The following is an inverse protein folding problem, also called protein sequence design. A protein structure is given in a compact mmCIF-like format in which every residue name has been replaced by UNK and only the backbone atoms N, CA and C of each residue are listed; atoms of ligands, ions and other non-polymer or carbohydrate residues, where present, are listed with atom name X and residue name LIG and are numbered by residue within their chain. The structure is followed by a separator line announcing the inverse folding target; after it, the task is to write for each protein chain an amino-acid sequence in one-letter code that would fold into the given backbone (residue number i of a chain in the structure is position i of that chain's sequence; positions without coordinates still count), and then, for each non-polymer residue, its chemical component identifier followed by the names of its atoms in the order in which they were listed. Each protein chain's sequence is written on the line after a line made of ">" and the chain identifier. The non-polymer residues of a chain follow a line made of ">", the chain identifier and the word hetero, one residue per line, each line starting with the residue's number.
data_IF_109578580084
#
_entry.id   IF_109578580084
#
_cell.length_a   1.000
_cell.length_b   1.000
_cell.length_c   1.000
_cell.angle_alpha   90.00
_cell.angle_beta   90.00
_cell.angle_gamma   90.00
#
_symmetry.space_group_name_H-M   'P 1'
#
loop_
_entity.id
_entity.type
_entity.pdbx_description
1 polymer ?
#
# COMPACT_ATOMS: atom_id res chain seq x y z
N UNK A 1 -22.97 12.11 -9.62
CA UNK A 1 -23.19 10.83 -7.99
C UNK A 1 -21.79 10.35 -7.72
N UNK A 2 -21.63 10.06 -7.05
CA UNK A 2 -22.63 9.77 -4.90
C UNK A 2 -21.56 11.38 -4.10
N UNK A 3 -22.18 12.14 -3.38
CA UNK A 3 -21.56 13.04 -1.93
C UNK A 3 -21.14 12.15 -0.84
N UNK A 4 -20.07 11.97 -0.95
CA UNK A 4 -18.94 11.34 0.43
C UNK A 4 -19.22 12.01 1.32
N UNK A 5 -20.49 11.56 2.23
CA UNK A 5 -20.32 12.18 3.54
C UNK A 5 -18.87 12.27 4.89
N UNK A 6 -18.42 13.32 4.67
CA UNK A 6 -17.48 13.24 5.93
C UNK A 6 -18.12 13.10 6.94
N UNK A 7 -18.01 11.77 7.76
CA UNK A 7 -18.51 11.75 9.31
C UNK A 7 -17.37 12.01 10.47
N UNK A 8 -17.32 13.47 10.72
CA UNK A 8 -16.22 14.23 11.61
C UNK A 8 -17.10 12.49 13.07
N UNK A 9 -16.10 11.66 13.54
CA UNK A 9 -15.89 11.43 14.82
C UNK A 9 -15.04 12.05 15.37
N UNK A 10 -15.87 12.36 16.46
CA UNK A 10 -15.25 13.35 17.70
C UNK A 10 -14.11 13.05 18.42
N UNK A 11 -12.96 13.70 18.19
CA UNK A 11 -12.34 13.97 18.89
C UNK A 11 -13.00 14.55 20.55
N UNK A 12 -13.15 13.81 20.87
CA UNK A 12 -13.61 14.24 22.98
C UNK A 12 -13.23 13.07 23.78
N UNK A 13 -12.22 13.33 24.35
CA UNK A 13 -12.41 13.31 26.07
C UNK A 13 -11.55 11.17 26.29
N UNK A 14 -10.31 11.68 25.85
CA UNK A 14 -9.46 10.84 27.07
C UNK A 14 -9.13 11.52 28.50
N UNK A 15 -9.72 12.50 28.48
CA UNK A 15 -9.93 12.94 29.72
C UNK A 15 -10.99 12.96 30.44
N UNK A 16 -11.87 12.19 30.56
CA UNK A 16 -12.94 12.44 31.08
C UNK A 16 -13.30 10.87 32.57
N UNK A 17 -12.64 10.34 32.45
CA UNK A 17 -12.65 8.70 33.17
C UNK A 17 -11.69 8.85 34.19
N UNK A 18 -10.81 9.40 34.22
CA UNK A 18 -9.93 9.51 35.45
C UNK A 18 -10.68 10.54 36.91
N UNK A 19 -11.46 11.20 36.54
CA UNK A 19 -12.15 12.01 37.88
C UNK A 19 -13.26 11.37 38.24
N UNK A 20 -14.37 10.22 37.38
CA UNK A 20 -14.81 9.46 38.17
C UNK A 20 -14.48 8.65 39.44
N UNK A 21 -13.34 8.19 39.78
CA UNK A 21 -12.15 7.40 40.14
C UNK A 21 -11.68 7.64 41.13
N UNK A 22 -11.81 9.08 41.40
CA UNK A 22 -10.98 9.86 42.68
C UNK A 22 -12.13 9.92 43.05
N UNK A 23 -13.78 10.63 43.19
CA UNK A 23 -14.69 11.00 44.23
C UNK A 23 -15.15 9.67 44.44
N UNK A 24 -14.76 8.24 44.14
CA UNK A 24 -15.72 6.99 44.74
C UNK A 24 -14.51 6.45 45.84
N UNK A 25 -12.81 6.55 45.22
CA UNK A 25 -11.97 6.26 46.13
C UNK A 25 -12.03 7.22 47.71
N UNK A 26 -12.24 8.29 47.51
CA UNK A 26 -12.79 9.38 48.86
C UNK A 26 -14.00 9.20 49.26
N UNK A 27 -14.50 8.32 49.26
CA UNK A 27 -16.16 8.02 49.95
C UNK A 27 -15.99 6.56 51.07
N UNK A 28 -14.75 5.97 50.29
CA UNK A 28 -14.77 4.44 51.17
C UNK A 28 -14.12 4.92 52.20
N UNK A 29 -13.41 6.53 52.85
CA UNK A 29 -12.70 6.43 53.79
C UNK A 29 -13.13 6.55 55.43
N UNK A 30 -14.36 7.23 55.35
CA UNK A 30 -14.72 8.16 55.90
C UNK A 30 -16.21 6.97 56.65
N UNK A 31 -17.02 6.27 56.66
CA UNK A 31 -17.72 5.15 56.81
C UNK A 31 -16.91 4.16 58.05
N UNK A 32 -16.78 4.80 59.37
CA UNK A 32 -16.17 4.58 60.56
C UNK A 32 -16.85 3.43 60.57
N UNK A 33 -15.91 2.90 61.73
CA UNK A 33 -15.64 1.33 62.18
C UNK A 33 -16.88 1.75 63.58
N UNK A 34 -17.89 1.04 63.57
CA UNK A 34 -18.97 0.24 63.78
C UNK A 34 -19.70 -0.60 63.42
N UNK A 35 -20.10 -1.53 63.91
CA UNK A 35 -21.16 -2.91 63.29
C UNK A 35 -20.42 -3.49 62.46
N UNK A 36 -19.35 -4.84 63.11
CA UNK A 36 -19.40 -5.75 62.16
C UNK A 36 -20.95 -6.60 61.87
N UNK A 37 -21.37 -6.99 60.90
CA UNK A 37 -21.95 -7.89 60.57
C UNK A 37 -22.66 -7.37 59.13
N UNK A 38 -22.35 -7.50 57.58
CA UNK A 38 -23.37 -7.25 56.49
C UNK A 38 -22.10 -7.64 55.63
N UNK A 39 -21.37 -9.13 55.36
CA UNK A 39 -20.71 -9.31 54.55
C UNK A 39 -20.99 -9.93 53.08
N UNK A 40 -22.24 -9.57 52.69
CA UNK A 40 -22.83 -9.58 51.42
C UNK A 40 -24.19 -8.19 51.20
N UNK A 41 -23.44 -7.47 50.53
CA UNK A 41 -23.79 -7.36 48.62
C UNK A 41 -22.48 -6.65 48.37
N UNK A 42 -21.99 -5.58 49.10
CA UNK A 42 -21.32 -4.52 48.76
C UNK A 42 -20.08 -4.90 48.54
N UNK A 43 -19.27 -6.06 49.60
CA UNK A 43 -18.22 -6.53 49.07
C UNK A 43 -17.93 -7.40 47.35
N UNK A 44 -19.35 -7.96 46.99
CA UNK A 44 -19.28 -8.63 46.27
C UNK A 44 -19.91 -7.40 44.53
N UNK A 45 -20.09 -6.40 44.80
CA UNK A 45 -20.70 -5.09 43.79
C UNK A 45 -19.38 -4.36 43.56
N UNK A 46 -18.24 -4.35 44.30
CA UNK A 46 -16.86 -3.62 44.30
C UNK A 46 -15.89 -4.46 43.24
N UNK A 47 -16.11 -6.00 43.65
CA UNK A 47 -15.47 -7.13 42.93
C UNK A 47 -16.06 -7.12 41.82
N UNK A 48 -17.22 -7.35 41.83
CA UNK A 48 -17.91 -7.30 40.23
C UNK A 48 -17.53 -5.98 39.26
N UNK A 49 -17.55 -4.73 39.77
CA UNK A 49 -17.13 -3.60 39.01
C UNK A 49 -15.68 -3.55 39.12
N UNK A 50 -14.49 -4.06 39.93
CA UNK A 50 -13.36 -4.05 38.92
C UNK A 50 -12.82 -4.95 38.31
N UNK A 51 -13.57 -5.92 37.94
CA UNK A 51 -13.39 -7.28 37.05
C UNK A 51 -13.63 -6.80 36.10
N UNK A 52 -15.11 -5.86 35.85
CA UNK A 52 -15.44 -5.20 34.13
C UNK A 52 -15.18 -4.19 33.84
N UNK A 53 -13.93 -3.27 35.06
CA UNK A 53 -12.81 -2.47 34.44
C UNK A 53 -12.07 -3.16 33.73
N UNK A 54 -10.93 -3.79 34.37
CA UNK A 54 -10.00 -4.77 33.96
C UNK A 54 -10.46 -5.18 32.47
N UNK A 55 -11.28 -6.07 32.00
CA UNK A 55 -12.37 -6.47 31.09
C UNK A 55 -12.26 -5.25 29.93
N UNK A 56 -13.06 -4.22 30.68
CA UNK A 56 -12.75 -3.45 29.20
C UNK A 56 -11.89 -2.27 29.00
N UNK A 57 -11.08 -2.10 29.82
CA UNK A 57 -9.58 -1.70 29.85
C UNK A 57 -8.52 -2.91 28.92
N UNK A 58 -9.24 -4.12 28.93
CA UNK A 58 -8.33 -5.00 27.93
C UNK A 58 -9.00 -4.74 26.52
N UNK A 59 -10.19 -4.91 26.69
CA UNK A 59 -10.59 -4.80 25.43
C UNK A 59 -10.43 -3.67 24.63
N UNK A 60 -10.16 -2.38 25.07
CA UNK A 60 -9.96 -1.48 24.61
C UNK A 60 -8.09 -1.63 24.23
N UNK A 61 -7.44 -1.48 24.91
CA UNK A 61 -6.00 -2.35 24.20
C UNK A 61 -5.84 -3.18 22.68
N UNK A 62 -6.59 -4.08 22.81
CA UNK A 62 -7.54 -5.14 22.17
C UNK A 62 -7.80 -4.21 20.39
N UNK A 63 -8.23 -3.40 20.45
CA UNK A 63 -9.56 -2.71 19.77
C UNK A 63 -8.24 -1.14 19.26
N UNK A 64 -7.12 -0.98 20.27
CA UNK A 64 -6.55 0.04 19.50
C UNK A 64 -5.20 -0.45 18.58
N UNK A 65 -5.25 -1.79 19.16
CA UNK A 65 -3.78 -2.77 18.64
C UNK A 65 -4.88 -3.47 17.00
N UNK A 66 -5.60 -3.87 17.26
CA UNK A 66 -6.18 -4.14 15.61
C UNK A 66 -6.59 -2.70 15.42
N UNK A 67 -7.11 -1.58 15.40
CA UNK A 67 -6.95 -0.44 14.64
C UNK A 67 -5.32 -0.02 14.11
N UNK A 68 -4.93 -0.21 14.71
CA UNK A 68 -3.54 0.19 14.17
C UNK A 68 -2.71 -1.20 13.17
N UNK A 69 -2.77 -2.70 13.26
CA UNK A 69 -2.98 -3.31 12.17
C UNK A 69 -4.02 -2.90 11.27
N UNK A 70 -4.94 -2.74 11.47
CA UNK A 70 -5.99 -2.22 9.94
C UNK A 70 -5.08 -1.03 9.53
N UNK A 71 -4.59 -0.19 9.75
CA UNK A 71 -3.00 0.85 9.36
C UNK A 71 -2.40 0.21 8.49
N UNK A 72 -1.99 -0.46 9.06
CA UNK A 72 -0.36 -1.33 8.53
C UNK A 72 -0.97 -1.92 7.63
N UNK A 73 -1.61 -2.65 7.47
CA UNK A 73 -2.34 -3.56 6.34
C UNK A 73 -2.95 -2.66 5.26
N UNK A 74 -3.58 -1.11 5.23
CA UNK A 74 -3.70 0.05 4.61
C UNK A 74 -2.63 0.50 3.99
N UNK A 75 -1.85 0.53 4.61
CA UNK A 75 -0.41 1.06 3.87
C UNK A 75 0.37 -0.30 2.95
N UNK A 76 0.30 -1.66 3.37
CA UNK A 76 0.98 -2.91 2.70
C UNK A 76 0.08 -2.71 1.49
N UNK A 77 -1.31 -2.24 1.57
CA UNK A 77 -1.99 -2.63 0.29
C UNK A 77 -0.99 -1.42 -0.79
N UNK A 78 -1.27 -0.27 -0.06
CA UNK A 78 -1.20 0.89 -1.11
C UNK A 78 0.65 0.74 -1.60
N UNK A 79 1.67 0.34 -1.10
CA UNK A 79 3.01 0.16 -1.74
C UNK A 79 2.76 -0.98 -2.73
N UNK A 80 1.73 -2.39 -2.24
CA UNK A 80 2.04 -3.70 -2.99
C UNK A 80 1.57 -2.85 -4.69
N UNK A 81 0.66 -2.09 -4.32
CA UNK A 81 -0.49 -1.49 -5.71
C UNK A 81 0.72 -0.32 -6.42
N UNK A 82 1.75 0.30 -6.04
CA UNK A 82 2.40 1.41 -6.03
C UNK A 82 3.55 0.71 -6.92
N UNK A 83 3.85 -0.68 -6.06
CA UNK A 83 4.53 -1.71 -7.14
C UNK A 83 4.21 -1.88 -8.41
N UNK A 84 3.17 -2.34 -8.53
CA UNK A 84 2.46 -3.14 -9.79
C UNK A 84 2.23 -1.99 -10.28
N UNK A 85 1.92 -0.54 -10.27
CA UNK A 85 1.62 0.84 -10.93
C UNK A 85 2.74 1.01 -11.65
N UNK A 86 3.96 0.69 -10.91
CA UNK A 86 5.85 1.20 -11.30
C UNK A 86 5.61 -0.04 -12.26
N UNK A 87 5.52 -1.36 -12.42
CA UNK A 87 6.16 -1.89 -13.09
C UNK A 87 5.14 -2.35 -14.28
N UNK A 88 4.10 -1.47 -14.51
CA UNK A 88 2.97 -1.61 -15.82
C UNK A 88 3.50 -0.47 -16.31
N UNK A 89 4.05 0.58 -16.00
CA UNK A 89 4.82 2.23 -16.88
C UNK A 89 6.32 1.52 -17.15
N UNK A 90 6.83 0.58 -16.46
CA UNK A 90 8.25 0.13 -16.88
C UNK A 90 7.96 -0.77 -18.58
N UNK A 91 6.76 -1.74 -18.37
CA UNK A 91 6.59 -2.01 -19.48
C UNK A 91 6.41 -1.57 -20.77
N UNK A 92 5.41 -0.29 -20.68
CA UNK A 92 4.93 0.60 -21.86
C UNK A 92 6.03 1.04 -21.87
N UNK A 93 7.31 2.00 -21.17
CA UNK A 93 8.46 1.87 -21.86
C UNK A 93 8.98 1.00 -22.56
N UNK A 94 9.61 0.01 -21.94
CA UNK A 94 9.77 -1.13 -22.74
C UNK A 94 9.58 -1.47 -24.02
N UNK A 95 7.57 -1.54 -24.39
CA UNK A 95 7.19 -1.60 -25.41
C UNK A 95 7.86 -0.59 -26.38
N UNK A 96 7.31 0.45 -26.36
CA UNK A 96 7.77 1.57 -26.92
C UNK A 96 9.16 1.40 -26.91
N UNK A 97 10.20 1.65 -26.11
CA UNK A 97 11.97 1.62 -26.97
C UNK A 97 11.88 -0.10 -27.79
N UNK A 98 11.16 -1.12 -28.04
CA UNK A 98 11.01 -2.68 -28.54
C UNK A 98 10.73 -1.84 -30.00
N UNK A 99 9.49 -1.08 -30.28
CA UNK A 99 8.92 -1.15 -31.50
C UNK A 99 9.84 0.43 -31.97
N UNK A 100 10.19 1.34 -31.88
CA UNK A 100 11.30 2.06 -31.90
C UNK A 100 12.78 1.47 -32.64
N UNK A 101 13.35 0.11 -31.55
CA UNK A 101 14.20 -0.27 -32.08
C UNK A 101 13.63 -1.56 -33.46
N UNK A 102 12.75 -1.89 -33.67
CA UNK A 102 12.09 -2.49 -34.78
C UNK A 102 11.65 -1.76 -35.94
N UNK A 103 11.99 -0.20 -35.80
CA UNK A 103 11.40 0.26 -36.92
C UNK A 103 12.68 0.31 -37.69
N UNK A 104 13.99 0.76 -36.67
CA UNK A 104 14.93 1.53 -37.00
C UNK A 104 15.70 0.17 -38.06
N UNK A 105 15.34 -1.30 -37.71
CA UNK A 105 15.97 -2.08 -38.14
C UNK A 105 15.75 -1.92 -39.62
N UNK A 106 14.67 -1.65 -40.32
CA UNK A 106 14.43 -2.04 -41.62
C UNK A 106 14.79 -0.79 -42.35
N UNK A 107 14.80 0.54 -41.68
CA UNK A 107 15.21 1.75 -42.04
C UNK A 107 16.48 1.78 -42.32
N UNK A 108 17.24 0.69 -41.24
CA UNK A 108 18.94 0.99 -41.61
C UNK A 108 19.26 -0.25 -42.68
N UNK A 109 18.78 -0.93 -42.68
CA UNK A 109 18.38 -2.31 -43.90
C UNK A 109 18.02 -1.62 -45.62
N UNK A 110 17.03 -1.07 -45.93
CA UNK A 110 17.06 0.13 -46.64
C UNK A 110 18.07 0.57 -47.11
N UNK A 111 18.62 1.87 -46.40
CA UNK A 111 19.63 2.34 -46.48
C UNK A 111 21.19 1.62 -46.95
N UNK A 112 21.26 0.55 -46.38
CA UNK A 112 22.61 -0.32 -47.06
C UNK A 112 22.40 -1.09 -48.29
N UNK A 113 20.54 -0.88 -48.77
CA UNK A 113 20.63 -1.47 -50.06
C UNK A 113 20.85 -0.10 -51.06
N UNK A 114 20.61 0.77 -50.22
CA UNK A 114 20.51 2.04 -51.27
C UNK A 114 22.21 2.58 -51.36
N UNK A 115 23.07 2.36 -50.44
CA UNK A 115 24.42 2.71 -50.51
C UNK A 115 24.91 1.24 -51.33
N UNK A 116 24.31 0.31 -51.16
CA UNK A 116 24.39 -0.72 -51.96
C UNK A 116 24.77 -0.80 -53.49
N UNK A 117 23.61 -0.10 -54.10
CA UNK A 117 23.12 0.01 -55.56
C UNK A 117 23.96 1.35 -55.43
N UNK A 118 24.63 2.69 -55.05
CA UNK A 118 25.20 3.52 -55.35
C UNK A 118 26.87 2.98 -55.66
N UNK A 119 27.38 1.92 -54.85
CA UNK A 119 28.74 1.57 -55.41
C UNK A 119 28.55 0.68 -56.37
N UNK A 120 27.21 -0.14 -56.90
CA UNK A 120 27.42 -0.83 -57.76
C UNK A 120 27.42 -0.19 -58.79
N UNK A 121 27.03 1.21 -59.25
CA UNK A 121 26.50 1.98 -59.96
C UNK A 121 28.48 2.54 -60.44
N UNK A 122 29.02 2.87 -59.68
CA UNK A 122 30.15 3.90 -59.16
C UNK A 122 31.46 2.64 -59.56
N UNK A 123 31.08 1.34 -59.82
CA UNK A 123 31.92 0.21 -60.38
C UNK A 123 31.43 -0.15 -61.07
N UNK A 124 30.17 0.28 -62.18
CA UNK A 124 30.07 -0.29 -63.38
C UNK A 124 31.38 0.50 -64.39
N UNK A 125 32.35 -0.47 -65.71
CA UNK A 125 33.02 0.01 -65.94
C UNK A 125 32.45 0.60 -67.14
N UNK A 126 33.21 2.23 -66.84
CA UNK A 126 32.40 3.32 -68.12
C UNK A 126 32.88 3.00 -68.93
N UNK A 127 31.91 2.71 -70.34
CA UNK A 127 32.30 2.27 -71.86
C UNK A 127 32.48 3.45 -72.18
N UNK A 128 33.83 3.99 -72.66
CA UNK A 128 34.34 4.87 -73.24
C UNK A 128 34.76 5.93 -72.33
N UNK A 129 35.75 6.72 -72.01
CA UNK A 129 35.74 8.10 -71.84
C UNK A 129 36.74 8.03 -70.71
N UNK A 130 38.15 9.03 -70.92
CA UNK A 130 39.08 8.99 -69.83
C UNK A 130 38.64 10.10 -68.78
N UNK A 131 38.37 9.43 -67.78
CA UNK A 131 38.04 9.43 -66.03
C UNK A 131 39.22 9.41 -65.27
N UNK A 132 39.52 10.54 -64.95
CA UNK A 132 41.03 10.14 -64.16
C UNK A 132 40.87 9.27 -62.99
N UNK A 133 41.74 8.42 -63.00
CA UNK A 133 41.48 6.85 -62.09
C UNK A 133 41.49 7.43 -60.40
N UNK A 134 41.89 8.77 -60.35
CA UNK A 134 41.76 9.07 -58.82
C UNK A 134 40.53 9.52 -58.54
N UNK A 135 39.19 10.09 -58.74
CA UNK A 135 38.38 10.71 -57.95
C UNK A 135 37.39 9.34 -57.79
N UNK A 136 36.99 8.55 -58.67
CA UNK A 136 36.23 7.31 -58.73
C UNK A 136 36.70 6.04 -57.82
N UNK A 137 37.90 6.46 -56.91
CA UNK A 137 38.70 5.33 -56.68
C UNK A 137 38.46 6.05 -54.76
N UNK A 138 37.57 7.29 -54.84
CA UNK A 138 37.79 8.06 -53.22
C UNK A 138 36.64 7.80 -53.07
N UNK A 139 35.55 7.92 -54.01
CA UNK A 139 33.92 7.67 -53.91
C UNK A 139 33.89 6.28 -53.31
N UNK A 140 33.92 5.25 -53.87
CA UNK A 140 34.13 4.05 -53.95
C UNK A 140 34.18 3.59 -52.36
N UNK A 141 35.55 3.92 -52.24
CA UNK A 141 36.10 3.98 -50.82
C UNK A 141 35.16 4.50 -49.51
N UNK A 142 34.69 5.69 -49.83
CA UNK A 142 33.61 6.31 -49.22
C UNK A 142 32.73 5.79 -48.86
N UNK A 143 31.90 5.34 -50.34
CA UNK A 143 30.67 4.51 -49.94
C UNK A 143 30.94 2.97 -49.33
N UNK A 144 31.94 2.31 -49.51
CA UNK A 144 32.35 1.15 -48.84
C UNK A 144 32.29 1.54 -46.99
N UNK A 145 32.96 2.37 -46.42
CA UNK A 145 33.09 3.03 -45.22
C UNK A 145 32.05 3.14 -44.60
N UNK A 146 30.84 3.83 -45.16
CA UNK A 146 29.70 4.07 -44.80
C UNK A 146 29.04 2.79 -44.98
N UNK A 147 28.85 2.12 -45.82
CA UNK A 147 28.15 0.51 -45.49
C UNK A 147 28.39 0.02 -44.35
N UNK A 148 30.31 -0.27 -44.13
CA UNK A 148 30.96 -1.23 -43.17
C UNK A 148 29.80 -0.33 -41.54
N UNK A 149 30.06 1.19 -41.62
CA UNK A 149 29.26 1.78 -40.67
C UNK A 149 27.78 1.35 -40.47
N UNK A 150 26.92 1.63 -41.32
CA UNK A 150 24.92 1.58 -41.75
C UNK A 150 25.25 -0.35 -41.19
N UNK A 151 25.66 -1.24 -41.55
CA UNK A 151 26.05 -2.67 -41.00
C UNK A 151 26.33 -2.87 -39.88
N UNK A 152 27.49 -2.16 -39.38
CA UNK A 152 27.67 -2.38 -37.62
C UNK A 152 26.43 -1.33 -36.68
N UNK A 153 25.95 -0.40 -37.06
CA UNK A 153 25.04 0.11 -36.81
C UNK A 153 23.77 -1.09 -36.40
N UNK A 154 23.08 -1.24 -38.20
CA UNK A 154 21.98 -2.64 -37.43
C UNK A 154 22.57 -3.47 -36.96
N UNK A 155 23.79 -4.01 -36.40
CA UNK A 155 24.25 -4.90 -35.89
C UNK A 155 24.23 -4.90 -34.46
N UNK A 156 24.40 -3.69 -33.59
CA UNK A 156 23.95 -2.80 -32.56
C UNK A 156 22.51 -2.37 -32.46
N UNK A 157 22.20 -2.33 -33.39
CA UNK A 157 20.33 -1.89 -32.95
C UNK A 157 20.30 -3.48 -33.20
N UNK A 158 20.12 -4.55 -33.40
CA UNK A 158 19.79 -6.07 -33.80
C UNK A 158 19.98 -6.42 -32.04
N UNK A 159 21.35 -6.15 -31.21
CA UNK A 159 22.26 -6.49 -29.95
C UNK A 159 20.92 -5.77 -29.12
N UNK A 160 20.72 -4.45 -29.30
CA UNK A 160 19.78 -3.82 -28.70
C UNK A 160 18.70 -4.30 -28.40
N UNK A 161 17.60 -4.64 -29.34
CA UNK A 161 16.76 -5.19 -29.45
C UNK A 161 16.63 -6.29 -28.60
N UNK A 162 17.28 -7.34 -29.04
CA UNK A 162 17.62 -8.58 -28.21
C UNK A 162 17.75 -8.07 -26.66
N UNK A 163 18.35 -7.11 -25.96
CA UNK A 163 18.74 -6.14 -24.43
C UNK A 163 17.40 -5.95 -23.98
N UNK A 164 16.31 -4.96 -24.88
CA UNK A 164 15.26 -4.80 -24.66
C UNK A 164 14.43 -5.84 -24.59
N UNK A 165 14.12 -7.21 -25.42
CA UNK A 165 13.04 -7.93 -25.29
C UNK A 165 13.40 -8.52 -23.95
N UNK A 166 15.14 -9.26 -23.46
CA UNK A 166 14.82 -9.91 -22.06
C UNK A 166 14.34 -8.84 -21.48
N UNK A 167 15.16 -7.42 -21.37
CA UNK A 167 14.50 -6.44 -20.26
C UNK A 167 12.96 -6.30 -20.27
N UNK A 168 12.17 -6.47 -21.41
CA UNK A 168 10.20 -6.93 -21.56
C UNK A 168 9.72 -8.10 -20.32
N UNK A 169 10.57 -8.67 -20.78
CA UNK A 169 10.66 -10.16 -19.73
C UNK A 169 10.75 -10.22 -18.54
N UNK A 170 11.72 -9.53 -18.02
CA UNK A 170 12.40 -9.52 -16.66
C UNK A 170 11.05 -8.48 -16.06
N UNK A 171 10.43 -7.17 -16.72
CA UNK A 171 9.79 -6.48 -15.97
C UNK A 171 8.82 -6.80 -16.25
N UNK A 172 7.89 -7.85 -17.15
CA UNK A 172 6.70 -8.65 -16.96
C UNK A 172 6.58 -9.60 -15.94
N UNK A 173 7.81 -10.28 -15.19
CA UNK A 173 7.87 -10.95 -14.12
C UNK A 173 7.89 -10.32 -13.12
N UNK A 174 8.61 -9.05 -12.89
CA UNK A 174 8.07 -8.03 -11.78
C UNK A 174 6.96 -8.07 -11.48
N UNK A 175 6.03 -7.45 -12.52
CA UNK A 175 4.60 -7.60 -12.50
C UNK A 175 3.70 -8.47 -12.15
N UNK A 176 4.12 -9.55 -12.41
CA UNK A 176 3.00 -10.62 -12.31
C UNK A 176 3.34 -10.43 -10.49
N UNK A 177 4.74 -10.62 -10.08
CA UNK A 177 5.15 -10.79 -8.71
C UNK A 177 4.65 -9.74 -7.82
N UNK A 178 4.50 -8.52 -8.39
CA UNK A 178 4.17 -7.43 -7.76
C UNK A 178 2.48 -7.53 -7.56
N UNK A 179 1.55 -8.59 -8.25
CA UNK A 179 0.09 -8.84 -8.61
C UNK A 179 0.01 -9.51 -7.90
N UNK A 180 0.93 -10.69 -7.32
CA UNK A 180 0.25 -11.55 -6.33
C UNK A 180 0.84 -10.73 -5.20
N UNK A 181 1.86 -9.92 -5.08
CA UNK A 181 1.67 -9.13 -3.49
C UNK A 181 0.85 -8.16 -2.92
N UNK A 182 -0.21 -8.01 -3.88
CA UNK A 182 -1.09 -6.91 -4.20
C UNK A 182 -2.42 -7.79 -3.54
N UNK A 183 -2.86 -8.68 -4.23
CA UNK A 183 -3.57 -10.39 -4.03
C UNK A 183 -3.58 -10.53 -2.40
N UNK A 184 -2.40 -10.64 -2.14
CA UNK A 184 -2.47 -11.23 -1.00
C UNK A 184 -1.82 -9.99 0.08
N UNK A 185 -1.97 -9.01 -0.36
CA UNK A 185 -1.99 -7.54 0.66
C UNK A 185 -3.55 -7.38 0.89
N UNK A 186 -4.53 -7.68 -0.34
CA UNK A 186 -6.12 -7.51 -0.25
C UNK A 186 -6.17 -7.92 0.71
N UNK A 187 -6.35 -9.48 0.61
CA UNK A 187 -6.69 -10.94 1.02
C UNK A 187 -6.47 -10.68 2.59
N UNK A 188 -5.01 -10.15 3.18
CA UNK A 188 -4.92 -10.01 4.43
C UNK A 188 -5.66 -9.15 5.23
N UNK A 189 -5.76 -8.04 4.45
CA UNK A 189 -6.51 -6.93 4.70
C UNK A 189 -7.94 -7.32 4.98
N UNK A 190 -8.72 -8.20 4.41
CA UNK A 190 -10.02 -8.38 4.66
C UNK A 190 -9.55 -9.50 6.07
N UNK A 191 -8.64 -9.95 6.25
CA UNK A 191 -8.77 -11.09 7.50
C UNK A 191 -8.53 -10.08 9.05
N UNK A 192 -7.69 -8.91 8.76
CA UNK A 192 -7.25 -7.56 9.42
C UNK A 192 -8.82 -7.07 10.10
N UNK A 193 -9.36 -6.66 8.51
CA UNK A 193 -10.86 -5.82 8.84
C UNK A 193 -12.28 -6.76 9.82
N UNK A 194 -12.24 -8.06 9.82
CA UNK A 194 -12.49 -8.84 10.35
C UNK A 194 -11.99 -8.77 11.42
N UNK A 195 -10.97 -9.05 12.40
CA UNK A 195 -10.64 -8.96 13.46
C UNK A 195 -11.03 -8.07 13.90
N UNK A 196 -10.63 -6.49 13.41
CA UNK A 196 -11.29 -5.46 13.71
C UNK A 196 -12.34 -5.34 14.21
N UNK A 197 -13.35 -5.56 13.80
CA UNK A 197 -14.64 -5.29 14.35
C UNK A 197 -15.22 -6.65 14.85
N UNK A 198 -13.88 -7.74 15.03
CA UNK A 198 -14.73 -8.53 16.27
C UNK A 198 -13.91 -7.63 17.92
N UNK A 199 -13.00 -7.23 17.56
CA UNK A 199 -12.16 -6.31 18.61
C UNK A 199 -13.24 -4.77 18.98
N UNK A 200 -14.07 -4.30 18.01
CA UNK A 200 -14.95 -3.37 18.32
C UNK A 200 -16.42 -4.16 18.78
N UNK A 201 -16.39 -5.25 18.59
CA UNK A 201 -17.83 -5.67 18.69
C UNK A 201 -17.75 -6.34 20.85
N UNK A 202 -16.31 -6.82 21.06
CA UNK A 202 -16.14 -7.11 22.39
C UNK A 202 -15.44 -5.95 23.14
N UNK A 203 -15.02 -4.91 22.31
CA UNK A 203 -14.98 -3.64 23.54
C UNK A 203 -16.32 -3.32 23.60
N UNK A 204 -17.47 -3.03 22.80
CA UNK A 204 -18.96 -2.64 23.28
C UNK A 204 -19.80 -3.49 24.04
N UNK A 205 -19.08 -4.99 24.44
CA UNK A 205 -19.82 -6.11 25.18
C UNK A 205 -19.11 -5.57 26.48
N UNK A 206 -17.63 -5.16 26.92
CA UNK A 206 -16.83 -5.39 27.88
C UNK A 206 -17.78 -3.78 28.46
N UNK A 207 -17.37 -2.30 27.21
CA UNK A 207 -18.08 -1.22 28.03
C UNK A 207 -19.36 -1.33 28.74
N UNK A 208 -20.02 -2.52 27.87
CA UNK A 208 -21.68 -2.40 28.31
C UNK A 208 -21.60 -2.74 30.08
N UNK A 209 -21.01 -4.10 30.12
CA UNK A 209 -20.84 -4.49 31.28
C UNK A 209 -20.06 -3.33 32.35
N UNK A 210 -19.04 -3.42 32.15
CA UNK A 210 -18.86 -2.08 33.10
C UNK A 210 -19.69 -0.99 33.61
N UNK A 211 -20.52 -0.34 32.54
CA UNK A 211 -21.31 0.45 32.51
C UNK A 211 -22.56 0.35 34.00
N UNK A 212 -23.00 -1.27 33.63
CA UNK A 212 -23.72 -1.64 34.32
C UNK A 212 -23.63 -1.94 35.47
N UNK A 213 -22.23 -2.65 36.07
CA UNK A 213 -21.11 -2.43 37.25
C UNK A 213 -21.12 -1.62 37.80
N UNK A 214 -20.71 -0.54 37.18
CA UNK A 214 -20.66 0.63 37.77
C UNK A 214 -22.19 1.99 38.28
N UNK A 215 -23.21 1.37 37.44
CA UNK A 215 -24.48 1.24 38.33
C UNK A 215 -25.15 0.49 39.17
N UNK A 216 -25.01 -0.77 39.35
CA UNK A 216 -24.75 -1.75 40.35
C UNK A 216 -24.70 -0.81 42.10
N UNK A 217 -23.05 -0.56 41.77
CA UNK A 217 -22.38 -0.26 42.49
C UNK A 217 -22.98 1.30 43.36
N UNK A 218 -23.10 2.36 42.14
CA UNK A 218 -23.66 3.69 42.75
C UNK A 218 -25.49 3.31 43.12
N UNK A 219 -26.17 2.31 42.59
CA UNK A 219 -27.32 2.08 44.16
C UNK A 219 -27.14 1.28 45.22
N UNK A 220 -26.07 0.81 45.17
CA UNK A 220 -25.63 -0.13 46.61
C UNK A 220 -25.21 1.22 47.46
N UNK A 221 -24.39 2.28 47.00
CA UNK A 221 -24.29 2.85 47.90
C UNK A 221 -25.23 4.25 48.20
N UNK A 222 -26.59 4.23 47.99
CA UNK A 222 -27.56 4.82 47.90
C UNK A 222 -27.18 6.40 47.34
N UNK A 223 -26.07 6.35 45.87
CA UNK A 223 -26.21 7.49 44.71
C UNK A 223 -27.60 8.10 44.14
N UNK A 224 -27.54 9.21 43.57
CA UNK A 224 -28.52 9.93 43.41
C UNK A 224 -28.95 9.22 41.88
N UNK A 225 -30.01 8.92 41.35
CA UNK A 225 -30.59 8.65 40.00
C UNK A 225 -29.85 9.53 38.83
N UNK A 226 -29.55 10.94 39.49
CA UNK A 226 -28.36 11.43 38.44
C UNK A 226 -27.83 11.09 37.88
N UNK A 227 -26.29 10.33 38.71
CA UNK A 227 -25.30 9.42 38.18
C UNK A 227 -25.70 8.54 37.51
N UNK A 228 -26.83 7.68 37.90
CA UNK A 228 -27.25 6.81 36.85
C UNK A 228 -27.41 7.06 35.60
N UNK A 229 -28.36 8.38 35.41
CA UNK A 229 -29.03 8.77 33.82
C UNK A 229 -27.69 9.20 33.34
N UNK A 230 -26.73 9.88 33.37
CA UNK A 230 -25.45 10.20 33.09
C UNK A 230 -24.74 9.16 32.50
N UNK A 231 -24.49 7.87 33.15
CA UNK A 231 -23.69 6.10 32.65
C UNK A 231 -24.40 6.67 31.19
N UNK A 232 -25.96 6.53 31.68
CA UNK A 232 -26.29 6.02 30.24
C UNK A 232 -26.53 6.50 29.09
N UNK A 233 -25.94 7.69 29.37
CA UNK A 233 -26.01 8.88 28.27
C UNK A 233 -24.00 8.72 27.65
N UNK A 234 -23.33 8.42 28.30
CA UNK A 234 -22.34 8.11 27.65
C UNK A 234 -22.11 6.75 27.36
#
# INVERSE_FOLDING_TARGET
>A
MAKKEMKYYLRKSAFGLASVSAALLVGAASVSADSVESAGPVAVAVTDSLDSEAAATKAETELATAKAELTAAEAAITAAKAEFDTAQADLATAEATIAELEQKIPELEKKIQETQKKLDYENMPSGGGLHSDDEDDTEARRLIAEKAALKAELQKTKEALEVAKRGYAAIEERKQVAAVKLDAANKAFAGVEEKHDQAMAKFAEAFAAYKEAVKAELKASSASDFYTKKIDSA
#
